data_IF_443577143859
#
_entry.id   IF_443577143859
#
_cell.length_a   1.000
_cell.length_b   1.000
_cell.length_c   1.000
_cell.angle_alpha   90.00
_cell.angle_beta   90.00
_cell.angle_gamma   90.00
#
_symmetry.space_group_name_H-M   'P 1'
#
loop_
_entity.id
_entity.type
_entity.pdbx_description
1 polymer ?
#
# COMPACT_ATOMS: atom_id res chain seq x y z
N UNK A 1 -16.09 7.42 -11.80
CA UNK A 1 -15.24 6.06 -11.50
C UNK A 1 -15.96 4.78 -11.11
N UNK A 2 -15.94 4.06 -11.56
CA UNK A 2 -16.96 2.87 -11.67
C UNK A 2 -15.44 1.85 -10.31
N UNK A 3 -16.49 1.40 -9.46
CA UNK A 3 -15.51 0.75 -8.46
C UNK A 3 -15.40 -0.65 -8.61
N UNK A 4 -14.26 -1.40 -8.64
CA UNK A 4 -14.27 -2.81 -9.45
C UNK A 4 -13.70 -3.96 -7.91
N UNK A 5 -14.32 -4.93 -7.91
CA UNK A 5 -13.32 -6.12 -7.12
C UNK A 5 -12.31 -6.41 -7.37
N UNK A 6 -11.17 -6.51 -5.94
CA UNK A 6 -9.57 -6.58 -6.59
C UNK A 6 -9.62 -8.11 -6.85
N UNK A 7 -8.92 -8.42 -7.34
CA UNK A 7 -8.83 -10.42 -7.67
C UNK A 7 -8.56 -10.86 -7.02
N UNK A 8 -7.87 -10.57 -6.02
CA UNK A 8 -7.29 -11.26 -4.90
C UNK A 8 -6.44 -12.68 -5.31
N UNK A 9 -5.93 -12.72 -6.27
CA UNK A 9 -5.32 -14.01 -7.28
C UNK A 9 -4.63 -14.59 -5.89
N UNK A 10 -3.48 -14.31 -5.46
CA UNK A 10 -2.63 -15.04 -4.76
C UNK A 10 -3.25 -15.98 -3.28
N UNK A 11 -4.22 -14.94 -2.80
CA UNK A 11 -4.81 -15.06 -1.60
C UNK A 11 -6.00 -15.78 -1.38
N UNK A 12 -6.97 -16.05 -2.90
CA UNK A 12 -7.74 -16.81 -2.88
C UNK A 12 -7.03 -18.24 -3.16
N UNK A 13 -5.96 -18.48 -3.64
CA UNK A 13 -5.23 -19.79 -3.97
C UNK A 13 -4.65 -19.92 -2.73
N UNK A 14 -3.88 -19.39 -2.40
CA UNK A 14 -3.47 -19.67 -0.45
C UNK A 14 -4.16 -20.28 0.39
N UNK A 15 -5.38 -19.60 0.59
CA UNK A 15 -6.54 -19.90 1.45
C UNK A 15 -7.94 -20.61 0.82
N UNK A 16 -8.17 -21.10 -0.19
CA UNK A 16 -8.79 -22.76 -1.02
C UNK A 16 -10.45 -21.44 -0.98
N UNK A 17 -9.80 -20.27 -1.68
CA UNK A 17 -11.00 -19.40 -1.27
C UNK A 17 -11.68 -18.93 -0.27
N UNK A 18 -11.27 -19.05 1.09
CA UNK A 18 -12.04 -18.78 2.29
C UNK A 18 -12.42 -17.65 2.29
N UNK A 19 -13.85 -17.16 2.35
CA UNK A 19 -14.04 -15.64 3.00
C UNK A 19 -13.98 -15.23 3.84
N UNK A 20 -13.47 -15.92 4.95
CA UNK A 20 -13.80 -15.47 6.39
C UNK A 20 -12.02 -15.18 6.53
N UNK A 21 -11.26 -16.18 6.07
CA UNK A 21 -9.97 -15.81 5.94
C UNK A 21 -9.52 -14.36 4.90
N UNK A 22 -10.02 -14.26 3.96
CA UNK A 22 -9.98 -13.07 3.33
C UNK A 22 -10.68 -11.87 4.03
N UNK A 23 -11.84 -12.08 4.28
CA UNK A 23 -12.59 -10.73 5.09
C UNK A 23 -11.43 -9.88 6.41
N UNK A 24 -11.01 -10.94 6.50
CA UNK A 24 -10.23 -10.70 8.06
C UNK A 24 -8.47 -10.21 7.80
N UNK A 25 -8.30 -10.75 6.03
CA UNK A 25 -7.23 -10.30 5.73
C UNK A 25 -7.60 -8.56 5.12
N UNK A 26 -8.42 -8.23 4.35
CA UNK A 26 -8.34 -7.20 4.15
C UNK A 26 -9.27 -5.90 5.10
N UNK A 27 -9.55 -6.58 6.48
CA UNK A 27 -9.88 -5.74 7.62
C UNK A 27 -8.69 -5.63 8.45
N UNK A 28 -7.80 -6.50 8.34
CA UNK A 28 -6.26 -6.25 8.95
C UNK A 28 -5.56 -4.49 7.86
N UNK A 29 -5.73 -5.08 6.40
CA UNK A 29 -5.05 -3.88 5.75
C UNK A 29 -6.22 -2.90 6.05
N UNK A 30 -7.51 -2.42 6.25
CA UNK A 30 -7.73 -1.66 5.94
C UNK A 30 -7.66 -0.62 7.74
N UNK A 31 -7.20 -1.57 8.57
CA UNK A 31 -6.34 -0.54 9.93
C UNK A 31 -5.23 -0.32 9.97
N UNK A 32 -4.50 -1.38 9.19
CA UNK A 32 -2.82 -1.33 10.23
C UNK A 32 -2.37 -0.59 8.81
N UNK A 33 -2.71 -0.56 6.98
CA UNK A 33 -2.07 0.11 6.09
C UNK A 33 -2.33 1.95 6.47
N UNK A 34 -3.25 2.13 6.94
CA UNK A 34 -3.38 3.84 6.56
C UNK A 34 -2.73 4.03 7.67
N UNK A 35 -2.48 3.56 8.88
CA UNK A 35 -1.70 4.30 9.82
C UNK A 35 -0.19 4.49 9.10
N UNK A 36 0.39 2.57 8.47
CA UNK A 36 1.30 2.86 8.33
C UNK A 36 1.76 4.10 7.19
N UNK A 37 0.80 4.09 6.26
CA UNK A 37 0.74 4.82 5.29
C UNK A 37 1.04 6.32 5.96
N UNK A 38 0.08 6.89 7.32
CA UNK A 38 0.32 8.65 7.88
C UNK A 38 1.63 8.03 8.63
N UNK A 39 2.25 7.37 8.79
CA UNK A 39 3.74 7.49 9.26
C UNK A 39 4.75 7.89 8.44
N UNK A 40 4.63 6.91 7.38
CA UNK A 40 5.07 7.26 5.93
C UNK A 40 5.12 8.42 5.64
N UNK A 41 4.28 9.47 5.03
CA UNK A 41 4.14 10.77 4.62
C UNK A 41 4.46 11.94 5.79
N UNK A 42 4.15 11.47 7.05
CA UNK A 42 5.00 12.11 8.43
C UNK A 42 6.91 11.93 8.22
N UNK A 43 7.20 10.94 7.98
CA UNK A 43 8.48 10.77 7.89
C UNK A 43 9.23 11.75 6.66
N UNK A 44 8.39 11.67 5.54
CA UNK A 44 9.15 12.56 4.43
C UNK A 44 8.65 13.87 4.36
N UNK A 45 7.52 14.44 5.39
CA UNK A 45 7.61 15.39 5.14
C UNK A 45 8.50 16.27 6.68
N UNK A 46 8.83 15.23 7.23
CA UNK A 46 10.02 15.72 8.38
C UNK A 46 11.37 15.47 7.76
N UNK A 47 11.57 15.21 6.81
CA UNK A 47 12.73 14.29 5.73
C UNK A 47 13.72 13.36 6.90
N UNK A 48 12.67 12.60 7.59
CA UNK A 48 13.62 11.14 8.07
C UNK A 48 13.26 9.88 6.92
N UNK A 49 14.05 10.17 5.51
CA UNK A 49 14.41 9.06 4.72
C UNK A 49 14.47 7.92 5.26
N UNK A 50 15.18 7.73 6.45
CA UNK A 50 15.53 6.34 7.04
C UNK A 50 13.69 5.61 7.61
N UNK A 51 13.52 6.67 8.55
CA UNK A 51 11.99 6.06 8.76
C UNK A 51 11.06 5.94 7.24
N UNK A 52 10.77 6.72 6.54
CA UNK A 52 10.21 6.92 4.81
C UNK A 52 10.89 5.39 4.56
N UNK A 53 11.75 5.24 4.39
CA UNK A 53 12.19 3.71 3.31
C UNK A 53 11.72 2.34 4.21
N UNK A 54 11.84 2.20 5.80
CA UNK A 54 10.72 1.27 6.13
C UNK A 54 9.73 1.40 6.47
N UNK A 55 9.04 2.32 6.25
CA UNK A 55 7.70 2.25 6.18
C UNK A 55 7.19 2.14 4.86
N UNK A 56 7.51 2.82 3.89
CA UNK A 56 7.63 2.12 2.69
C UNK A 56 7.67 0.77 1.65
N UNK A 57 8.62 -0.07 2.84
CA UNK A 57 9.12 -1.25 2.62
C UNK A 57 7.53 -1.90 3.10
N UNK A 58 7.10 -1.73 4.66
CA UNK A 58 5.36 -2.07 4.58
C UNK A 58 4.43 -1.64 4.26
N UNK A 59 4.38 -1.05 3.91
CA UNK A 59 3.17 -0.61 3.04
C UNK A 59 3.28 -1.62 1.87
N UNK A 60 4.25 -1.23 1.04
CA UNK A 60 4.72 -1.95 0.07
C UNK A 60 4.18 -3.45 -0.24
N UNK A 61 4.61 -3.98 1.09
CA UNK A 61 4.55 -6.02 1.30
C UNK A 61 2.75 -6.16 1.28
N UNK A 62 2.12 -4.80 2.09
CA UNK A 62 0.72 -4.97 2.08
C UNK A 62 -0.16 -4.61 0.65
N UNK A 63 0.05 -4.18 0.14
CA UNK A 63 -0.27 -3.80 -1.25
C UNK A 63 0.09 -5.30 -2.31
N UNK A 64 0.93 -5.22 -2.20
CA UNK A 64 1.73 -6.58 -2.89
C UNK A 64 0.79 -8.00 -2.78
N UNK A 65 0.28 -8.41 -1.41
CA UNK A 65 -0.69 -9.07 -0.74
C UNK A 65 -2.23 -9.08 -1.30
N UNK A 66 -2.26 -8.05 -2.21
CA UNK A 66 -3.65 -7.78 -2.51
C UNK A 66 -3.87 -7.76 -4.32
N UNK A 67 -2.36 -7.76 -4.88
CA UNK A 67 -2.18 -7.62 -6.23
C UNK A 67 -2.06 -5.82 -6.44
N UNK A 68 -2.18 -5.15 -5.64
CA UNK A 68 -2.19 -3.60 -6.40
C UNK A 68 -1.16 -3.44 -6.28
N UNK A 69 -0.20 -3.91 -7.85
CA UNK A 69 1.15 -3.69 -8.16
C UNK A 69 1.48 -2.18 -8.34
N UNK A 70 0.53 -1.33 -8.90
CA UNK A 70 1.26 0.13 -9.15
C UNK A 70 1.90 0.68 -7.98
N UNK A 71 0.47 1.20 -6.91
CA UNK A 71 0.90 1.39 -5.87
C UNK A 71 2.11 0.53 -5.09
N UNK A 72 2.62 -0.27 -5.64
CA UNK A 72 3.62 -0.96 -4.37
C UNK A 72 5.06 -0.70 -5.43
N UNK A 73 5.13 -0.16 -7.18
CA UNK A 73 6.02 0.05 -7.31
C UNK A 73 6.59 1.39 -7.49
N UNK A 74 5.84 2.27 -6.93
CA UNK A 74 6.11 3.28 -6.24
C UNK A 74 6.85 3.62 -4.90
N UNK A 75 6.48 2.46 -4.16
CA UNK A 75 6.44 2.61 -2.45
C UNK A 75 7.93 1.82 -2.81
N UNK A 76 8.64 1.05 -3.73
CA UNK A 76 9.55 0.22 -3.70
C UNK A 76 10.36 1.35 -4.05
N UNK A 77 10.11 2.20 -5.29
CA UNK A 77 10.99 3.38 -5.63
C UNK A 77 11.17 4.48 -4.53
N UNK A 78 10.61 4.48 -3.48
CA UNK A 78 10.94 5.55 -2.27
C UNK A 78 11.13 4.45 -1.71
N UNK A 79 11.56 3.33 -1.33
CA UNK A 79 12.25 2.42 -0.42
C UNK A 79 13.62 2.33 -0.75
N UNK A 80 13.88 1.85 -2.23
CA UNK A 80 15.35 1.80 -2.67
C UNK A 80 15.83 3.24 -2.62
N UNK A 81 15.42 4.47 -2.78
CA UNK A 81 16.19 6.11 -2.32
C UNK A 81 16.32 6.37 -1.31
N UNK A 82 15.43 5.70 -0.37
CA UNK A 82 15.91 6.15 1.06
C UNK A 82 17.17 5.33 1.23
N UNK A 83 17.14 3.80 1.40
CA UNK A 83 18.15 3.12 1.46
C UNK A 83 19.21 3.01 0.89
N UNK A 84 19.38 3.42 -0.34
CA UNK A 84 20.53 3.46 -0.89
C UNK A 84 20.97 4.99 -0.51
N UNK A 85 20.63 6.14 -0.30
CA UNK A 85 20.68 7.39 -0.13
C UNK A 85 21.07 8.08 -1.49
N UNK A 86 19.86 7.91 -2.41
CA UNK A 86 20.22 8.11 -4.07
C UNK A 86 19.15 9.20 -4.30
N UNK A 87 19.21 10.15 -5.07
CA UNK A 87 18.20 10.83 -5.37
C UNK A 87 16.81 11.27 -4.23
N UNK A 88 17.29 11.60 -3.17
CA UNK A 88 16.26 11.45 -1.83
C UNK A 88 15.24 12.51 -2.33
N UNK A 89 16.13 13.49 -3.05
CA UNK A 89 15.06 15.11 -3.41
C UNK A 89 13.81 14.77 -3.93
N UNK A 90 13.94 13.21 -4.50
CA UNK A 90 12.76 13.07 -5.72
C UNK A 90 11.18 12.24 -4.66
N UNK A 91 11.76 12.03 -3.44
CA UNK A 91 10.88 11.02 -2.66
C UNK A 91 9.60 11.89 -2.02
N UNK A 92 9.74 13.13 -2.10
CA UNK A 92 8.16 13.99 -1.95
C UNK A 92 7.05 14.10 -3.16
N UNK A 93 7.90 14.11 -4.44
CA UNK A 93 7.21 13.80 -5.61
C UNK A 93 6.81 12.48 -5.72
N UNK A 94 7.30 10.87 -5.54
CA UNK A 94 7.09 9.84 -5.14
C UNK A 94 5.40 9.51 -4.63
N UNK A 95 5.93 10.43 -3.58
CA UNK A 95 4.67 10.04 -2.52
C UNK A 95 3.46 11.00 -2.86
N UNK A 96 3.83 12.34 -4.26
CA UNK A 96 2.49 12.88 -4.49
C UNK A 96 2.06 12.11 -5.44
N UNK A 97 2.65 11.17 -6.26
CA UNK A 97 2.05 10.54 -6.91
C UNK A 97 1.56 9.22 -6.41
N UNK A 98 1.85 8.41 -5.35
CA UNK A 98 1.14 7.34 -4.33
C UNK A 98 -0.22 7.99 -4.13
N UNK A 99 -0.21 9.43 -3.52
CA UNK A 99 -1.35 10.48 -2.93
C UNK A 99 -2.24 10.37 -4.03
N UNK A 100 -2.17 10.70 -5.41
CA UNK A 100 -3.48 10.75 -6.38
C UNK A 100 -3.96 9.63 -6.34
N UNK A 101 -3.65 7.99 -6.47
CA UNK A 101 -4.35 6.92 -5.91
C UNK A 101 -4.78 6.25 -4.55
N UNK A 102 -4.34 6.96 -3.84
CA UNK A 102 -4.38 6.26 -2.47
C UNK A 102 -6.03 6.47 -1.96
N UNK A 103 -6.92 7.00 -1.71
CA UNK A 103 -8.17 7.33 -1.33
C UNK A 103 -9.15 6.31 -2.96
N UNK A 104 -8.88 6.29 -4.11
CA UNK A 104 -9.33 4.93 -4.75
C UNK A 104 -9.10 4.09 -4.55
N UNK A 105 -7.81 3.49 -3.94
CA UNK A 105 -7.09 2.06 -2.93
C UNK A 105 -7.80 1.47 -2.20
N UNK A 106 -8.40 2.93 -1.57
CA UNK A 106 -8.94 2.09 -0.11
C UNK A 106 -10.47 2.19 -0.32
N UNK A 107 -10.87 2.74 -1.47
CA UNK A 107 -12.21 2.53 -2.04
C UNK A 107 -12.49 1.31 -2.63
N UNK A 108 -11.33 0.73 -3.00
CA UNK A 108 -11.85 -0.49 -4.01
C UNK A 108 -11.43 -1.62 -2.95
N UNK A 109 -10.19 -1.34 -2.02
CA UNK A 109 -9.96 -2.50 -1.09
C UNK A 109 -11.46 -2.76 0.24
N UNK A 110 -12.23 -1.40 0.10
CA UNK A 110 -13.26 -1.51 1.03
C UNK A 110 -14.70 -2.48 0.48
N UNK A 111 -14.57 -1.59 -1.09
CA UNK A 111 -15.50 -2.42 -2.06
C UNK A 111 -15.41 -3.68 -2.40
N UNK A 112 -14.08 -4.74 -2.51
CA UNK A 112 -13.72 -6.04 -2.50
C UNK A 112 -14.15 -6.52 -1.39
N UNK A 113 -14.00 -6.65 -0.08
CA UNK A 113 -14.57 -6.50 1.05
C UNK A 113 -15.86 -6.72 1.43
N UNK A 114 -16.63 -5.84 0.68
CA UNK A 114 -18.07 -5.82 0.90
C UNK A 114 -19.10 -7.38 -0.14
N UNK A 115 -18.19 -7.11 -0.73
CA UNK A 115 -18.53 -8.55 -2.31
C UNK A 115 -17.52 -9.28 -2.32
N UNK A 116 -17.18 -9.91 -1.13
CA UNK A 116 -16.34 -11.34 -0.87
C UNK A 116 -17.34 -12.40 -1.28
#
# INVERSE_FOLDING_TARGET
MSLTVLPLIDLRESFDNDKDILGSILDIFMVEVPEDCLLLRQSIESGDYTTAGMQAHKVKSSYRTLGITEMAIILQEIEDRAKNKNNMQDIPNLLAQFNENYEQINAQVLYTKEHL
#
